data_IF_425177026918
#
_entry.id   IF_425177026918
#
_cell.length_a   1.000
_cell.length_b   1.000
_cell.length_c   1.000
_cell.angle_alpha   90.00
_cell.angle_beta   90.00
_cell.angle_gamma   90.00
#
_symmetry.space_group_name_H-M   'P 1'
#
loop_
_entity.id
_entity.type
_entity.pdbx_description
1 polymer ?
#
# COMPACT_ATOMS: atom_id res chain seq x y z
N UNK A 1 -1.91 63.25 35.41
CA UNK A 1 -2.71 62.27 35.00
C UNK A 1 -2.00 61.38 34.03
N UNK A 2 -1.61 60.28 34.12
CA UNK A 2 -1.05 59.33 33.03
C UNK A 2 -2.13 58.24 32.67
N UNK A 3 -2.57 58.29 31.28
CA UNK A 3 -3.47 56.83 31.00
C UNK A 3 -2.75 56.39 30.67
N UNK A 4 -3.30 55.19 31.10
CA UNK A 4 -2.06 53.69 30.66
C UNK A 4 -3.43 53.15 29.86
N UNK A 5 -2.75 52.78 28.65
CA UNK A 5 -3.46 52.03 27.30
C UNK A 5 -3.29 50.61 27.51
N UNK A 6 -4.32 50.09 28.14
CA UNK A 6 -3.90 48.87 28.11
C UNK A 6 -4.19 48.08 26.51
N UNK A 7 -3.21 47.09 26.04
CA UNK A 7 -2.71 46.15 24.59
C UNK A 7 -3.57 45.17 24.83
N UNK A 8 -4.57 44.98 24.53
CA UNK A 8 -5.13 43.42 24.17
C UNK A 8 -4.26 42.83 22.96
N UNK A 9 -3.94 41.74 23.51
CA UNK A 9 -3.62 40.89 22.25
C UNK A 9 -4.70 39.99 22.40
N UNK A 10 -4.78 39.59 20.99
CA UNK A 10 -5.46 39.03 20.44
C UNK A 10 -4.75 37.45 20.32
N UNK A 11 -4.84 36.38 20.98
CA UNK A 11 -4.02 35.14 20.62
C UNK A 11 -5.30 34.47 19.24
N UNK A 12 -4.39 34.60 17.86
CA UNK A 12 -5.44 33.86 17.10
C UNK A 12 -5.25 32.49 16.92
N UNK A 13 -6.38 31.86 17.47
CA UNK A 13 -5.53 30.19 17.65
C UNK A 13 -5.79 29.68 16.35
N UNK A 14 -4.60 29.40 15.58
CA UNK A 14 -4.97 28.54 14.53
C UNK A 14 -5.37 27.36 14.72
N UNK A 15 -6.84 27.30 14.09
CA UNK A 15 -7.17 25.72 14.60
C UNK A 15 -6.88 24.77 13.07
N UNK A 16 -5.64 24.04 12.96
CA UNK A 16 -5.26 23.24 12.13
C UNK A 16 -6.21 22.04 11.64
N UNK A 17 -7.11 22.26 10.47
CA UNK A 17 -7.64 21.68 10.53
C UNK A 17 -7.31 20.17 9.66
N UNK A 18 -6.61 19.17 10.16
CA UNK A 18 -6.73 18.13 9.98
C UNK A 18 -7.45 17.62 9.03
N UNK A 19 -6.40 17.61 7.40
CA UNK A 19 -7.83 16.81 6.41
C UNK A 19 -7.75 15.70 6.61
N UNK A 20 -8.67 15.26 6.60
CA UNK A 20 -9.20 12.94 6.88
C UNK A 20 -7.86 12.81 5.62
N UNK A 21 -6.84 12.25 5.27
CA UNK A 21 -6.19 11.46 4.69
C UNK A 21 -6.75 9.91 4.36
N UNK A 22 -6.77 9.02 3.34
CA UNK A 22 -7.20 8.06 3.34
C UNK A 22 -5.83 7.08 3.43
N UNK A 23 -4.53 7.43 3.72
CA UNK A 23 -3.03 7.21 3.46
C UNK A 23 -2.76 7.07 5.24
N UNK A 24 -1.60 6.00 5.12
CA UNK A 24 -1.06 5.97 6.66
C UNK A 24 -0.50 7.28 7.03
N UNK A 25 -0.56 7.87 8.22
CA UNK A 25 -0.18 9.16 8.65
C UNK A 25 0.95 8.97 9.44
N UNK A 26 1.13 7.79 10.04
CA UNK A 26 1.96 7.70 11.24
C UNK A 26 2.40 6.52 11.18
N UNK A 27 4.12 6.51 11.31
CA UNK A 27 4.88 5.22 12.29
C UNK A 27 4.70 4.98 13.31
N UNK A 28 4.36 3.90 13.72
CA UNK A 28 4.66 3.59 15.67
C UNK A 28 5.83 2.76 16.04
N UNK A 29 5.88 1.82 14.72
CA UNK A 29 7.12 0.78 15.09
C UNK A 29 7.44 0.58 14.22
N UNK A 30 8.93 0.32 13.74
CA UNK A 30 9.62 -0.21 12.49
C UNK A 30 11.09 -1.41 13.32
N UNK A 31 10.83 -2.34 12.87
CA UNK A 31 12.59 -3.33 13.10
C UNK A 31 12.65 -3.97 11.54
N UNK A 32 13.63 -3.56 11.20
CA UNK A 32 14.02 -4.03 9.47
C UNK A 32 14.03 -5.73 9.74
N UNK A 33 14.06 -6.24 10.20
CA UNK A 33 14.55 -7.35 10.58
C UNK A 33 16.17 -8.13 9.93
N UNK A 34 16.16 -9.36 8.95
CA UNK A 34 17.52 -9.71 8.63
C UNK A 34 16.80 -9.39 7.69
N UNK A 35 18.34 -9.48 6.40
CA UNK A 35 18.17 -9.36 4.76
C UNK A 35 17.41 -8.45 4.59
N UNK A 36 16.71 -7.49 4.89
CA UNK A 36 16.53 -5.96 4.53
C UNK A 36 17.61 -5.64 3.55
N UNK A 37 16.63 -4.91 2.39
CA UNK A 37 17.80 -3.67 1.63
C UNK A 37 17.95 -2.60 2.15
N UNK A 38 19.97 -2.59 2.84
CA UNK A 38 19.97 -1.72 3.66
C UNK A 38 19.71 0.33 3.27
N UNK A 39 19.19 0.43 2.13
CA UNK A 39 19.61 1.79 1.37
C UNK A 39 17.57 2.14 1.90
N UNK A 40 16.71 1.12 2.06
CA UNK A 40 16.01 1.09 2.54
C UNK A 40 14.98 1.43 3.78
N UNK A 41 15.57 1.67 4.49
CA UNK A 41 15.45 1.97 6.40
C UNK A 41 14.67 3.16 6.96
N UNK A 42 14.23 3.72 6.03
CA UNK A 42 13.21 4.96 6.23
C UNK A 42 11.75 4.68 6.50
N UNK A 43 11.41 4.36 7.57
CA UNK A 43 9.70 4.11 7.35
C UNK A 43 8.93 4.64 7.30
N UNK A 44 8.74 6.30 7.63
CA UNK A 44 8.35 7.40 6.96
C UNK A 44 8.40 7.52 5.64
N UNK A 45 8.84 6.69 4.25
CA UNK A 45 8.85 6.46 2.91
C UNK A 45 7.46 6.08 2.54
N UNK A 46 6.70 5.15 3.75
CA UNK A 46 5.48 4.07 3.61
C UNK A 46 4.37 5.31 4.06
N UNK A 47 4.70 6.77 4.45
CA UNK A 47 3.55 7.44 4.92
C UNK A 47 2.85 8.11 3.94
N UNK A 48 2.05 8.78 3.45
CA UNK A 48 1.12 9.60 2.54
C UNK A 48 0.51 8.47 1.54
N UNK A 49 0.49 9.11 0.21
CA UNK A 49 0.41 8.57 -0.76
C UNK A 49 1.05 7.43 -1.13
N UNK A 50 0.97 6.47 -1.77
CA UNK A 50 1.63 5.89 -2.37
C UNK A 50 2.00 6.70 -3.49
N UNK A 51 3.54 6.16 -4.06
CA UNK A 51 4.74 6.98 -5.00
C UNK A 51 3.65 6.96 -6.83
N UNK A 52 3.80 8.21 -6.91
CA UNK A 52 2.99 8.21 -8.55
C UNK A 52 4.23 8.02 -9.49
N UNK A 53 5.38 8.40 -8.85
CA UNK A 53 6.67 8.41 -10.10
C UNK A 53 7.65 7.57 -9.58
N UNK A 54 8.49 7.08 -10.53
CA UNK A 54 9.66 6.39 -10.02
C UNK A 54 10.94 7.25 -10.22
N UNK A 55 11.83 7.07 -9.22
CA UNK A 55 13.51 7.97 -8.56
C UNK A 55 13.58 8.82 -10.35
N UNK A 56 13.76 8.74 -11.20
CA UNK A 56 13.77 9.20 -12.40
C UNK A 56 12.74 10.40 -12.41
N UNK A 57 11.91 10.24 -11.81
CA UNK A 57 10.30 11.56 -12.57
C UNK A 57 9.73 11.17 -13.42
N UNK A 58 9.81 9.69 -14.06
CA UNK A 58 8.81 8.96 -14.80
C UNK A 58 7.62 8.89 -13.94
N UNK A 59 6.83 8.20 -14.40
CA UNK A 59 5.32 7.96 -14.00
C UNK A 59 5.78 6.51 -13.59
N UNK A 60 5.51 5.98 -12.78
CA UNK A 60 5.49 4.86 -12.09
C UNK A 60 4.57 3.69 -12.67
N UNK A 61 4.89 2.69 -13.11
CA UNK A 61 4.23 1.87 -13.37
C UNK A 61 4.54 0.69 -13.16
N UNK A 62 3.12 -0.83 -13.96
CA UNK A 62 3.56 -1.84 -13.35
C UNK A 62 5.14 -2.38 -14.14
N UNK A 63 5.82 -2.35 -14.61
CA UNK A 63 7.49 -2.16 -15.32
C UNK A 63 8.24 -1.57 -14.68
N UNK A 64 7.84 -0.77 -14.50
CA UNK A 64 8.72 0.22 -13.39
C UNK A 64 8.24 0.97 -12.20
N UNK A 65 8.20 0.25 -11.31
CA UNK A 65 7.83 0.16 -9.85
C UNK A 65 8.30 1.38 -9.36
N UNK A 66 7.89 2.17 -8.24
CA UNK A 66 8.69 2.99 -7.26
C UNK A 66 9.91 2.20 -6.68
N UNK A 67 11.04 2.54 -6.28
CA UNK A 67 12.31 1.98 -5.77
C UNK A 67 13.19 3.36 -5.05
N UNK A 68 13.13 3.85 -4.92
CA UNK A 68 13.47 5.48 -4.26
C UNK A 68 13.36 5.24 -2.80
N UNK A 69 14.63 5.52 -2.23
CA UNK A 69 14.86 5.95 -0.69
C UNK A 69 13.79 6.38 -0.12
N UNK A 70 13.09 7.42 -0.24
CA UNK A 70 11.91 8.33 -0.13
C UNK A 70 10.60 7.70 -0.51
N UNK A 71 10.79 6.40 -1.08
CA UNK A 71 9.64 5.64 -1.40
C UNK A 71 9.10 4.16 -0.82
N UNK A 72 10.31 3.49 -0.87
CA UNK A 72 9.93 2.49 -0.02
C UNK A 72 10.27 1.97 1.22
N UNK A 73 10.48 1.08 2.00
CA UNK A 73 10.75 1.11 3.10
C UNK A 73 10.84 -0.93 3.64
N UNK A 74 12.12 -1.23 3.24
CA UNK A 74 12.28 -2.53 3.26
C UNK A 74 12.40 -3.30 4.63
N UNK A 75 11.81 -4.42 4.50
CA UNK A 75 11.33 -4.91 6.31
C UNK A 75 11.62 -6.58 5.86
N UNK A 76 12.86 -7.28 6.08
CA UNK A 76 13.38 -8.69 6.48
C UNK A 76 12.99 -9.64 7.14
N UNK A 77 13.46 -10.78 7.13
CA UNK A 77 12.97 -12.09 8.00
C UNK A 77 12.95 -11.55 9.37
N UNK A 78 12.04 -11.78 10.37
CA UNK A 78 11.57 -11.35 11.53
C UNK A 78 11.58 -10.18 12.23
N UNK A 79 11.70 -9.29 11.15
CA UNK A 79 11.23 -7.40 11.00
C UNK A 79 9.81 -7.42 11.46
N UNK A 80 9.05 -5.88 11.31
CA UNK A 80 8.06 -5.57 11.03
C UNK A 80 7.99 -4.17 10.73
N UNK A 81 6.59 -3.66 10.43
CA UNK A 81 6.41 -2.43 10.50
C UNK A 81 4.69 -2.21 10.60
N UNK A 82 4.67 -0.98 11.68
CA UNK A 82 3.68 -0.80 12.36
C UNK A 82 3.38 0.98 11.82
N UNK A 83 2.02 1.20 11.30
CA UNK A 83 1.69 2.36 10.79
C UNK A 83 0.33 3.02 11.24
N UNK A 84 -0.04 3.50 11.35
CA UNK A 84 -1.22 4.25 12.09
C UNK A 84 -2.10 5.36 10.97
N UNK A 85 -3.63 5.06 11.59
CA UNK A 85 -3.64 6.33 10.34
C UNK A 85 -5.18 7.25 11.04
N UNK A 86 -4.75 7.76 11.25
CA UNK A 86 -5.71 8.89 12.21
C UNK A 86 -7.17 9.34 12.30
N UNK A 87 -7.20 8.86 10.71
CA UNK A 87 -8.89 8.47 10.01
C UNK A 87 -9.12 7.27 10.22
N UNK A 88 -9.46 6.18 10.82
CA UNK A 88 -10.16 5.14 11.18
C UNK A 88 -10.27 5.02 9.68
N UNK A 89 -10.28 3.20 9.22
CA UNK A 89 -10.73 2.56 8.17
C UNK A 89 -11.92 1.38 8.45
N UNK A 90 -12.75 1.75 7.77
CA UNK A 90 -14.51 1.06 8.31
C UNK A 90 -14.02 0.25 7.68
N UNK A 91 -14.06 -0.81 8.34
CA UNK A 91 -15.33 -2.25 8.10
C UNK A 91 -16.35 -2.27 7.23
N UNK A 92 -16.56 -2.39 5.60
CA UNK A 92 -17.92 -2.04 5.19
C UNK A 92 -18.49 -2.99 4.14
N UNK A 93 -19.53 -3.90 4.55
CA UNK A 93 -19.49 -4.80 3.63
C UNK A 93 -19.87 -4.57 2.29
N UNK A 94 -20.38 -2.92 2.15
CA UNK A 94 -20.29 -2.52 0.07
C UNK A 94 -19.00 -1.85 -0.28
N UNK A 95 -17.87 -2.19 0.54
CA UNK A 95 -16.70 -1.44 -0.02
C UNK A 95 -16.80 -2.51 -1.27
N UNK A 96 -15.92 -1.87 -2.45
CA UNK A 96 -15.96 -2.67 -3.80
C UNK A 96 -15.28 -3.75 -3.46
N UNK A 97 -15.56 -4.97 -4.07
CA UNK A 97 -15.09 -6.41 -3.48
C UNK A 97 -14.88 -6.44 -2.05
N UNK A 98 -15.66 -5.86 -1.09
CA UNK A 98 -15.11 -6.09 0.42
C UNK A 98 -14.16 -5.57 0.76
N UNK A 99 -13.38 -4.99 0.01
CA UNK A 99 -11.96 -5.03 0.37
C UNK A 99 -11.99 -3.53 1.27
N UNK A 100 -11.22 -3.25 2.47
CA UNK A 100 -11.00 -2.01 3.07
C UNK A 100 -10.08 -1.24 2.92
N UNK A 101 -8.96 -1.97 2.71
CA UNK A 101 -7.67 -1.54 2.48
C UNK A 101 -6.83 -1.60 1.24
N UNK A 102 -5.80 -1.38 0.76
CA UNK A 102 -4.71 -2.02 -0.12
C UNK A 102 -3.30 -1.60 0.50
N UNK A 103 -2.24 -2.62 0.43
CA UNK A 103 -0.99 -2.15 0.64
C UNK A 103 -0.30 -2.11 -0.69
N UNK A 104 0.91 -1.35 -1.20
CA UNK A 104 1.36 -1.64 -2.55
C UNK A 104 2.96 -1.49 -1.93
N UNK A 105 3.43 -1.94 -2.89
CA UNK A 105 4.88 -2.33 -2.50
C UNK A 105 6.02 -2.04 -4.04
N UNK A 106 6.80 -2.99 -4.03
CA UNK A 106 7.77 -2.17 -5.55
C UNK A 106 7.94 -3.47 -6.30
N UNK A 107 7.01 -4.36 -6.43
CA UNK A 107 7.02 -5.67 -7.21
C UNK A 107 6.78 -5.21 -8.51
N UNK A 108 7.06 -5.60 -9.83
CA UNK A 108 6.84 -5.16 -10.97
C UNK A 108 6.69 -6.79 -12.07
N UNK A 109 5.75 -6.26 -13.13
CA UNK A 109 6.16 -7.24 -14.36
C UNK A 109 7.06 -6.96 -14.65
N UNK A 110 7.65 -8.75 -15.16
CA UNK A 110 8.88 -9.01 -16.28
C UNK A 110 8.56 -8.27 -17.69
N UNK A 111 9.34 -7.42 -18.00
CA UNK A 111 9.04 -7.35 -19.26
C UNK A 111 9.65 -8.84 -20.04
N UNK A 112 9.07 -9.51 -21.54
CA UNK A 112 9.93 -10.70 -21.80
C UNK A 112 10.09 -10.18 -23.66
N UNK A 113 10.11 -9.25 -23.85
CA UNK A 113 10.35 -8.37 -25.21
C UNK A 113 11.96 -8.72 -25.27
N UNK A 114 12.66 -8.98 -26.16
CA UNK A 114 14.47 -9.00 -26.00
C UNK A 114 14.14 -7.18 -25.85
N UNK A 115 15.72 -7.32 -25.60
CA UNK A 115 15.86 -5.87 -25.18
C UNK A 115 17.45 -5.37 -26.50
N UNK A 116 17.69 -4.74 -27.35
CA UNK A 116 18.57 -4.16 -28.10
C UNK A 116 19.69 -3.29 -27.15
N UNK A 117 20.45 -4.14 -26.83
CA UNK A 117 21.76 -3.49 -26.37
C UNK A 117 22.44 -2.08 -27.03
N UNK A 118 22.68 -2.21 -28.61
CA UNK A 118 23.22 -1.46 -29.08
C UNK A 118 22.54 -0.13 -29.20
N UNK A 119 20.44 0.02 -29.17
CA UNK A 119 20.04 1.07 -29.51
C UNK A 119 19.52 1.34 -28.03
N UNK A 120 19.30 0.37 -26.53
CA UNK A 120 18.85 0.64 -25.37
C UNK A 120 17.69 0.89 -25.69
N UNK A 121 16.67 0.14 -26.58
CA UNK A 121 15.21 -0.30 -26.52
C UNK A 121 15.23 -1.69 -26.38
N UNK A 122 13.18 -1.68 -26.04
CA UNK A 122 12.67 -2.75 -25.94
C UNK A 122 12.22 -3.20 -27.84
N UNK A 123 12.62 -4.41 -28.24
CA UNK A 123 12.24 -4.74 -29.30
C UNK A 123 10.73 -4.76 -29.43
N UNK A 124 10.62 -3.83 -30.17
CA UNK A 124 8.09 -3.96 -30.00
C UNK A 124 7.97 -3.43 -28.79
N UNK A 125 6.37 -2.85 -28.84
CA UNK A 125 5.86 -2.47 -27.36
C UNK A 125 6.00 -3.70 -26.40
N UNK A 126 6.83 -3.32 -24.84
CA UNK A 126 6.96 -3.83 -23.80
C UNK A 126 5.67 -4.44 -23.54
N UNK A 127 6.03 -5.95 -23.33
CA UNK A 127 4.77 -6.80 -22.85
C UNK A 127 5.23 -8.12 -21.77
N UNK A 128 4.24 -8.29 -20.76
CA UNK A 128 4.60 -9.25 -20.08
C UNK A 128 3.92 -10.72 -20.26
N UNK A 129 4.51 -11.87 -19.72
CA UNK A 129 4.04 -12.93 -19.51
C UNK A 129 3.17 -13.17 -17.99
N UNK A 130 3.38 -12.34 -17.56
CA UNK A 130 2.71 -12.20 -15.77
C UNK A 130 3.68 -12.42 -15.02
N UNK A 131 5.20 -12.99 -15.03
CA UNK A 131 6.02 -12.67 -13.93
C UNK A 131 6.36 -11.60 -13.44
N UNK A 132 6.89 -12.01 -12.43
CA UNK A 132 7.09 -10.95 -11.38
C UNK A 132 8.60 -10.87 -11.47
N UNK A 133 8.99 -9.61 -10.76
CA UNK A 133 10.34 -8.89 -10.00
C UNK A 133 10.20 -8.03 -9.06
N UNK A 134 10.87 -7.94 -8.27
CA UNK A 134 11.41 -7.21 -7.21
C UNK A 134 10.82 -7.90 -6.12
N UNK A 135 9.87 -8.37 -6.28
CA UNK A 135 8.62 -8.73 -4.92
C UNK A 135 9.12 -9.86 -3.96
N UNK A 136 8.58 -10.16 -2.91
CA UNK A 136 8.94 -11.04 -1.96
C UNK A 136 8.60 -12.13 -2.17
N UNK A 137 9.70 -13.54 -2.47
CA UNK A 137 9.43 -15.01 -2.26
C UNK A 137 9.05 -15.25 -0.87
N UNK A 138 9.03 -14.52 0.11
CA UNK A 138 8.82 -14.58 1.49
C UNK A 138 7.82 -14.80 1.62
N UNK A 139 7.26 -14.90 2.97
CA UNK A 139 5.74 -14.90 3.46
C UNK A 139 5.73 -14.23 4.54
N UNK A 140 4.62 -12.77 4.67
CA UNK A 140 4.18 -12.07 5.39
C UNK A 140 2.86 -12.23 6.48
N UNK A 141 2.93 -11.68 6.85
CA UNK A 141 1.39 -11.29 7.76
C UNK A 141 1.07 -10.21 8.33
N UNK A 142 -0.30 -9.90 7.54
CA UNK A 142 -0.84 -8.60 8.01
C UNK A 142 -1.47 -8.75 9.36
N UNK A 143 -1.89 -7.78 10.38
CA UNK A 143 -2.55 -7.67 11.40
C UNK A 143 -3.29 -6.80 11.65
N UNK A 144 -4.45 -6.44 12.09
CA UNK A 144 -4.86 -5.02 12.51
C UNK A 144 -5.35 -4.49 13.71
N UNK A 145 -5.64 -3.72 14.02
CA UNK A 145 -5.99 -3.30 15.58
C UNK A 145 -6.97 -1.54 15.48
N UNK A 146 -7.61 -1.78 16.21
CA UNK A 146 -8.31 -0.46 16.57
C UNK A 146 -7.53 0.52 17.82
N UNK A 147 -6.86 -0.05 18.57
CA UNK A 147 -5.76 0.77 19.45
C UNK A 147 -4.87 0.42 19.94
N UNK A 148 -3.77 -0.46 19.06
CA UNK A 148 -2.33 -0.08 18.60
C UNK A 148 -1.70 -1.24 19.81
N UNK A 149 -2.80 -1.69 20.70
CA UNK A 149 -2.16 -3.23 21.53
C UNK A 149 -2.55 -4.14 21.11
N UNK A 150 -3.69 -4.44 21.24
CA UNK A 150 -4.47 -5.63 20.03
C UNK A 150 -4.57 -5.75 18.95
N UNK A 151 -3.32 -6.55 18.34
CA UNK A 151 -3.44 -6.87 17.03
C UNK A 151 -4.02 -8.57 16.48
N UNK A 152 -4.71 -8.43 15.64
CA UNK A 152 -5.48 -9.49 15.34
C UNK A 152 -5.02 -9.88 13.89
N UNK A 153 -4.60 -10.90 13.50
CA UNK A 153 -3.98 -11.44 11.92
C UNK A 153 -5.11 -11.69 11.42
N UNK A 154 -4.60 -11.40 10.42
CA UNK A 154 -6.16 -11.37 9.12
C UNK A 154 -6.02 -12.83 8.53
N UNK A 155 -6.95 -13.36 7.77
CA UNK A 155 -6.92 -15.29 7.82
C UNK A 155 -5.61 -14.88 6.72
N UNK A 156 -5.00 -15.94 7.03
CA UNK A 156 -3.45 -16.21 5.73
C UNK A 156 -4.45 -17.32 5.11
N UNK A 157 -5.26 -17.65 4.97
CA UNK A 157 -5.60 -18.54 3.72
C UNK A 157 -6.60 -17.37 2.69
N UNK A 158 -7.23 -16.38 3.06
CA UNK A 158 -7.90 -15.14 2.12
C UNK A 158 -6.92 -14.25 2.26
N UNK A 159 -5.71 -13.68 3.26
CA UNK A 159 -4.77 -12.46 2.68
C UNK A 159 -3.49 -13.01 1.79
N UNK A 160 -3.46 -11.77 0.88
CA UNK A 160 -2.58 -11.82 0.26
C UNK A 160 -0.73 -11.54 0.85
N UNK A 161 -0.17 -12.06 -0.11
CA UNK A 161 1.36 -11.49 0.72
C UNK A 161 1.19 -10.34 0.05
N UNK A 162 2.46 -9.65 0.67
CA UNK A 162 2.78 -8.15 0.63
C UNK A 162 3.58 -7.81 -0.06
N UNK A 163 3.71 -7.44 -1.11
CA UNK A 163 4.57 -6.67 -1.84
C UNK A 163 4.39 -7.97 -2.79
N UNK A 164 3.74 -7.85 -3.34
CA UNK A 164 3.55 -9.43 -4.76
C UNK A 164 2.91 -8.75 -5.70
N UNK A 165 1.89 -9.99 -6.14
CA UNK A 165 1.19 -9.26 -7.55
C UNK A 165 -0.31 -8.77 -6.77
N UNK A 166 -0.61 -7.80 -7.06
CA UNK A 166 -0.30 -7.29 -8.52
C UNK A 166 0.53 -5.90 -8.32
N UNK A 167 1.13 -5.76 -9.00
CA UNK A 167 2.12 -4.40 -9.24
C UNK A 167 1.25 -2.94 -9.06
N UNK A 168 2.28 -2.31 -8.38
CA UNK A 168 1.53 -0.92 -8.56
C UNK A 168 1.43 -0.16 -9.71
N UNK A 169 0.16 0.44 -10.16
CA UNK A 169 0.21 1.71 -11.35
C UNK A 169 0.21 3.04 -10.54
N UNK A 170 1.17 3.89 -10.61
CA UNK A 170 0.93 5.18 -10.19
C UNK A 170 0.03 5.97 -10.48
N UNK A 171 -0.32 5.90 -12.12
CA UNK A 171 -1.22 6.72 -12.64
C UNK A 171 -2.55 6.16 -12.09
N UNK A 172 -3.26 4.92 -11.67
CA UNK A 172 -4.11 4.64 -11.06
C UNK A 172 -4.36 5.33 -9.41
N UNK A 173 -5.75 4.91 -9.38
CA UNK A 173 -6.70 5.23 -8.01
C UNK A 173 -6.12 4.19 -6.81
N UNK A 174 -5.21 4.85 -5.83
CA UNK A 174 -4.85 3.94 -5.08
C UNK A 174 -5.98 3.91 -3.49
N UNK A 175 -7.21 4.21 -4.61
CA UNK A 175 -8.38 4.09 -2.90
C UNK A 175 -9.68 2.98 -3.72
N UNK A 176 -9.54 2.69 -5.26
CA UNK A 176 -10.00 1.47 -6.08
C UNK A 176 -8.74 -0.34 -5.65
N UNK A 177 -9.94 -0.80 -5.51
CA UNK A 177 -8.84 -2.08 -5.39
C UNK A 177 -9.34 -2.95 -6.61
N UNK A 178 -8.11 -3.72 -7.07
CA UNK A 178 -8.18 -4.54 -8.08
C UNK A 178 -9.24 -5.70 -7.78
N UNK A 179 -9.63 -5.83 -9.13
CA UNK A 179 -10.85 -6.79 -9.33
C UNK A 179 -9.78 -8.66 -8.69
N UNK A 180 -10.46 -8.91 -7.52
CA UNK A 180 -10.00 -10.03 -6.70
C UNK A 180 -9.58 -11.58 -8.02
N UNK A 181 -10.43 -11.67 -8.48
CA UNK A 181 -10.44 -12.94 -9.39
C UNK A 181 -9.58 -13.01 -10.54
N UNK A 182 -8.60 -11.49 -10.92
CA UNK A 182 -7.60 -11.58 -11.87
C UNK A 182 -6.20 -12.14 -11.00
N UNK A 183 -5.49 -12.52 -12.06
CA UNK A 183 -4.00 -13.86 -11.52
C UNK A 183 -3.55 -13.33 -12.71
N UNK A 184 -1.98 -13.51 -12.49
CA UNK A 184 -1.16 -13.13 -13.31
C UNK A 184 -1.13 -13.96 -15.04
N UNK A 185 -1.90 -14.41 -14.52
CA UNK A 185 -2.25 -15.69 -16.02
C UNK A 185 -2.87 -14.78 -16.91
N UNK A 186 -3.72 -13.56 -16.58
CA UNK A 186 -4.71 -13.07 -17.17
C UNK A 186 -3.79 -11.96 -17.96
N UNK A 187 -2.48 -11.79 -17.29
CA UNK A 187 -1.70 -10.69 -17.49
C UNK A 187 -0.73 -11.10 -18.85
N UNK A 188 -0.71 -12.72 -19.48
CA UNK A 188 -0.24 -12.85 -20.63
C UNK A 188 -0.05 -12.57 -21.92
N UNK A 189 0.88 -11.57 -21.99
CA UNK A 189 1.14 -10.96 -23.43
C UNK A 189 0.14 -9.20 -23.07
N UNK A 190 0.20 -8.84 -22.15
CA UNK A 190 -0.17 -7.91 -21.36
C UNK A 190 0.86 -6.63 -22.07
N UNK A 191 0.31 -5.48 -22.73
CA UNK A 191 1.34 -4.17 -22.45
C UNK A 191 0.80 -3.49 -21.65
N UNK A 192 1.44 -2.61 -21.12
CA UNK A 192 1.02 -1.75 -19.91
C UNK A 192 -0.22 -0.72 -20.54
N UNK A 193 -0.51 -0.33 -21.59
CA UNK A 193 -2.15 -0.26 -21.93
C UNK A 193 -3.16 -1.38 -21.79
N UNK A 194 -2.57 -2.73 -21.83
CA UNK A 194 -3.59 -3.80 -21.59
C UNK A 194 -3.65 -4.00 -20.36
N UNK A 195 -2.40 -3.72 -19.16
CA UNK A 195 -2.51 -3.91 -17.90
C UNK A 195 -3.39 -3.13 -17.46
N UNK A 196 -3.23 -1.76 -18.04
CA UNK A 196 -4.02 -0.70 -17.07
C UNK A 196 -5.80 -0.87 -17.24
N UNK A 197 -5.76 -1.42 -18.61
CA UNK A 197 -7.41 -1.83 -19.76
C UNK A 197 -8.19 -2.80 -18.11
N UNK A 198 -7.22 -3.61 -17.60
CA UNK A 198 -7.29 -4.56 -16.71
C UNK A 198 -8.04 -4.65 -15.58
N UNK A 199 -6.83 -3.25 -15.12
CA UNK A 199 -6.45 -3.05 -13.56
C UNK A 199 -7.84 -1.79 -13.10
N UNK A 200 -8.68 -1.65 -14.71
CA UNK A 200 -10.40 -0.53 -14.83
C UNK A 200 -9.85 0.61 -14.02
N UNK A 201 -9.34 1.22 -13.80
CA UNK A 201 -8.51 2.52 -12.82
C UNK A 201 -8.18 2.32 -11.31
N UNK A 202 -7.64 1.04 -10.88
CA UNK A 202 -7.39 0.91 -9.70
C UNK A 202 -5.93 1.16 -10.17
N UNK A 203 -4.67 0.96 -8.90
CA UNK A 203 -3.18 1.41 -9.02
C UNK A 203 -2.75 0.16 -8.94
N UNK A 204 -3.48 -0.78 -8.50
CA UNK A 204 -2.85 -2.16 -7.97
C UNK A 204 -3.12 -2.15 -6.92
N UNK A 205 -1.76 -2.95 -6.32
CA UNK A 205 -1.78 -3.44 -5.15
C UNK A 205 -2.38 -4.65 -4.11
N UNK A 206 -1.41 -5.17 -3.06
CA UNK A 206 -2.81 -6.15 -2.46
C UNK A 206 -4.01 -5.65 -1.43
N UNK A 207 -5.05 -6.08 -1.91
CA UNK A 207 -6.10 -5.30 -1.04
C UNK A 207 -6.57 -6.90 0.00
N UNK A 208 -7.15 -6.02 1.26
CA UNK A 208 -7.40 -6.95 2.20
C UNK A 208 -8.23 -6.16 2.83
N UNK A 209 -9.50 -7.27 3.55
CA UNK A 209 -10.67 -7.07 4.02
C UNK A 209 -10.70 -7.33 5.49
N UNK A 210 -10.91 -6.23 6.73
CA UNK A 210 -11.03 -6.31 7.72
C UNK A 210 -11.72 -7.52 8.80
N UNK A 211 -12.78 -7.71 7.90
CA UNK A 211 -13.45 -8.90 8.44
C UNK A 211 -12.90 -10.49 8.70
N UNK A 212 -11.63 -10.61 8.21
CA UNK A 212 -10.73 -11.60 7.93
C UNK A 212 -10.11 -11.82 9.02
N UNK A 213 -10.33 -11.28 9.89
CA UNK A 213 -9.56 -10.64 11.61
C UNK A 213 -9.84 -11.57 12.45
N UNK A 214 -8.67 -12.38 13.01
CA UNK A 214 -9.02 -13.57 14.04
C UNK A 214 -8.14 -13.48 15.02
N UNK A 215 -8.44 -14.23 16.18
CA UNK A 215 -7.81 -14.17 17.48
C UNK A 215 -6.87 -15.23 17.32
N UNK A 216 -5.98 -15.62 18.40
CA UNK A 216 -4.73 -16.54 18.19
C UNK A 216 -5.41 -17.76 18.31
N UNK A 217 -6.69 -18.07 18.61
CA UNK A 217 -7.26 -19.81 17.74
C UNK A 217 -7.54 -19.84 16.67
N UNK A 218 -7.09 -18.24 15.88
CA UNK A 218 -8.44 -18.37 15.02
C UNK A 218 -9.57 -18.54 14.32
N UNK A 219 -10.05 -17.70 15.37
CA UNK A 219 -11.42 -17.43 15.41
C UNK A 219 -11.86 -15.60 15.16
N UNK A 220 -12.87 -15.86 14.15
CA UNK A 220 -13.14 -14.81 13.39
C UNK A 220 -12.97 -13.42 14.89
N UNK A 221 -13.12 -12.32 14.68
CA UNK A 221 -13.14 -11.21 15.58
C UNK A 221 -13.96 -9.86 14.24
N UNK A 222 -14.93 -9.60 15.39
CA UNK A 222 -15.87 -8.37 14.24
C UNK A 222 -15.06 -7.11 14.75
N UNK A 223 -14.65 -6.71 13.83
CA UNK A 223 -13.78 -4.92 13.82
C UNK A 223 -14.57 -3.99 13.24
N UNK A 224 -15.39 -3.19 13.49
CA UNK A 224 -16.03 -2.34 12.66
C UNK A 224 -15.49 -1.17 12.16
N UNK A 225 -13.86 -0.92 12.47
CA UNK A 225 -12.97 -0.12 11.73
C UNK A 225 -11.52 -0.40 12.47
N UNK A 226 -10.92 -0.32 12.07
CA UNK A 226 -9.29 -0.11 12.52
C UNK A 226 -8.36 1.39 12.45
N UNK A 227 -7.60 1.42 13.48
CA UNK A 227 -6.62 2.69 13.00
C UNK A 227 -4.65 2.11 12.92
N UNK A 228 -5.07 1.00 12.73
CA UNK A 228 -3.29 0.40 12.82
C UNK A 228 -3.37 -0.85 12.01
N UNK A 229 -2.21 -1.25 11.11
CA UNK A 229 -1.66 -2.40 10.37
C UNK A 229 -0.79 -2.44 10.62
N UNK A 230 0.28 -3.70 10.96
CA UNK A 230 1.31 -4.30 11.24
C UNK A 230 1.04 -5.08 10.17
N UNK A 231 2.53 -5.03 9.69
CA UNK A 231 3.05 -6.14 8.68
C UNK A 231 4.30 -6.70 9.30
N UNK A 232 4.17 -7.71 9.28
CA UNK A 232 5.97 -8.79 9.69
C UNK A 232 5.59 -9.79 8.76
N UNK A 233 7.44 -9.84 8.33
CA UNK A 233 7.79 -10.30 7.19
C UNK A 233 8.55 -11.65 8.22
N UNK A 234 7.66 -12.83 7.95
CA UNK A 234 8.25 -14.25 8.43
C UNK A 234 9.30 -14.91 7.31
N UNK A 235 9.50 -14.86 6.39
CA UNK A 235 10.70 -15.06 5.51
C UNK A 235 11.11 -14.10 4.55
N UNK A 236 12.19 -14.08 4.18
CA UNK A 236 12.32 -13.54 2.88
C UNK A 236 12.70 -11.94 3.31
N UNK A 237 11.82 -10.88 2.16
CA UNK A 237 11.92 -9.75 2.67
C UNK A 237 10.34 -9.01 1.94
N UNK A 238 10.16 -7.83 2.21
CA UNK A 238 8.80 -7.31 1.43
C UNK A 238 9.56 -5.42 1.45
N UNK A 239 8.89 -5.22 0.60
CA UNK A 239 9.74 -3.85 0.25
C UNK A 239 8.04 -2.71 0.08
N UNK A 240 7.83 -1.80 0.99
CA UNK A 240 6.41 -1.13 1.29
C UNK A 240 6.56 0.46 1.03
N UNK A 241 5.55 0.64 -0.52
CA UNK A 241 5.27 2.14 -0.57
C UNK A 241 4.71 2.94 0.18
N UNK A 242 3.39 2.18 0.24
CA UNK A 242 2.46 3.17 1.22
C UNK A 242 0.77 2.44 1.37
N UNK A 243 -0.08 2.57 2.22
CA UNK A 243 -1.40 1.72 1.97
C UNK A 243 -2.04 2.98 2.21
N UNK A 244 -3.36 2.35 1.12
CA UNK A 244 -4.72 3.13 1.16
C UNK A 244 -5.63 2.53 1.83
N UNK A 245 -6.79 3.33 2.57
CA UNK A 245 -8.16 2.92 2.40
C UNK A 245 -8.74 2.94 1.40
N UNK A 246 -9.46 1.72 0.74
CA UNK A 246 -10.66 1.86 -0.20
C UNK A 246 -11.44 3.18 0.06
N UNK A 247 -12.17 3.64 -1.18
CA UNK A 247 -13.10 4.22 -1.18
C UNK A 247 -14.28 4.02 -0.99
N UNK A 248 -15.01 4.53 -0.36
CA UNK A 248 -16.36 4.12 0.34
C UNK A 248 -17.23 4.70 -1.40
N UNK A 249 -18.03 3.25 -1.77
CA UNK A 249 -18.90 3.26 -2.81
C UNK A 249 -20.05 4.18 -2.19
N UNK A 250 -20.64 5.39 -2.56
CA UNK A 250 -22.50 5.68 -2.82
C UNK A 250 -22.88 4.28 -2.44
N UNK A 251 -23.75 4.22 -1.51
CA UNK A 251 -24.93 3.67 -1.17
C UNK A 251 -26.24 3.95 -2.26
N UNK A 252 -26.23 3.02 -3.30
CA UNK A 252 -27.08 3.28 -4.51
C UNK A 252 -28.77 2.88 -3.77
N UNK A 253 -29.17 4.24 -2.97
CA UNK A 253 -30.54 3.67 -2.88
C UNK A 253 -31.27 3.83 -4.05
N UNK A 254 -31.58 2.71 -4.41
CA UNK A 254 -32.89 2.69 -5.14
C UNK A 254 -34.12 2.14 -4.67
#
# INVERSE_FOLDING_TARGET
MLKARLLALAAASFVCTSHATPFADAVVSYDPGVGFVARFTNPAAALGEPSRINPYGESADPFDPPYGTNQIVSIGAGGHLVLQFHTPILNHPNNLYGADFTIFGNTGFVITNDFDLTTFHWIGVPATDGSLFGGSAGTTRVSVSRDGANFYELDPALAPAVDSFPPTDGSGDFQIPLAPNLTQSDFAGATLEGIRALYNGSAGGASYDISWAQDANGLSVFLPEINFIRIDVLSGKAEIDGIAAVLRQPSNHH
#
